data_IF_690815530993
#
_entry.id   IF_690815530993
#
_cell.length_a   1.000
_cell.length_b   1.000
_cell.length_c   1.000
_cell.angle_alpha   90.00
_cell.angle_beta   90.00
_cell.angle_gamma   90.00
#
_symmetry.space_group_name_H-M   'P 1'
#
loop_
_entity.id
_entity.type
_entity.pdbx_description
1 polymer ?
#
# COMPACT_ATOMS: atom_id res chain seq x y z
N UNK A 1 5.05 -12.61 12.54
CA UNK A 1 4.53 -11.99 11.76
C UNK A 1 4.12 -10.70 11.85
N UNK A 2 4.54 -9.29 11.78
CA UNK A 2 4.12 -8.31 12.50
C UNK A 2 4.12 -6.85 11.26
N UNK A 3 2.88 -6.12 11.53
CA UNK A 3 2.50 -5.06 10.92
C UNK A 3 3.74 -4.20 10.90
N UNK A 4 4.67 -3.45 10.14
CA UNK A 4 5.65 -2.38 10.81
C UNK A 4 5.19 -1.11 9.93
N UNK A 5 4.26 -1.08 9.54
CA UNK A 5 4.25 0.71 9.18
C UNK A 5 2.49 0.20 8.12
N UNK A 6 1.67 1.62 8.14
CA UNK A 6 0.95 1.46 7.31
C UNK A 6 1.10 2.91 6.40
N UNK A 7 1.31 3.12 5.96
CA UNK A 7 2.07 3.85 4.62
C UNK A 7 1.17 4.48 3.65
N UNK A 8 0.86 6.09 3.68
CA UNK A 8 -0.30 6.82 2.96
C UNK A 8 0.53 7.59 1.94
N UNK A 9 0.03 8.14 0.34
CA UNK A 9 0.38 8.79 -0.29
C UNK A 9 0.89 10.22 0.67
N UNK A 10 1.93 11.19 -0.08
CA UNK A 10 2.68 12.18 0.45
C UNK A 10 1.64 13.59 -0.06
N UNK A 11 0.73 13.09 -0.48
CA UNK A 11 -0.79 14.25 -0.65
C UNK A 11 -1.74 13.71 0.79
N UNK A 12 -1.47 12.55 0.98
CA UNK A 12 -2.32 12.73 1.91
C UNK A 12 -2.27 13.34 3.32
N UNK A 13 -3.92 13.55 3.49
CA UNK A 13 -4.48 14.31 4.71
C UNK A 13 -4.32 13.46 6.06
N UNK A 14 -4.11 12.55 5.73
CA UNK A 14 -4.26 11.25 7.24
C UNK A 14 -2.78 10.78 7.66
N UNK A 15 -1.77 11.42 7.29
CA UNK A 15 -0.65 11.05 8.38
C UNK A 15 -0.74 11.46 9.76
N UNK A 16 0.06 10.51 10.43
CA UNK A 16 -0.52 10.61 12.07
C UNK A 16 -1.35 10.42 12.67
N UNK A 17 -2.11 10.01 11.67
CA UNK A 17 -3.98 9.54 12.31
C UNK A 17 -3.91 8.21 12.48
N UNK A 18 -4.46 7.71 13.54
CA UNK A 18 -4.52 5.86 13.53
C UNK A 18 -5.50 5.94 12.79
N UNK A 19 -5.49 4.26 12.44
CA UNK A 19 -6.19 3.62 11.22
C UNK A 19 -8.11 3.61 11.88
N UNK A 20 -7.91 3.38 13.03
CA UNK A 20 -9.27 3.63 13.58
C UNK A 20 -9.78 4.74 13.63
N UNK A 21 -9.12 5.91 13.27
CA UNK A 21 -9.81 7.09 13.71
C UNK A 21 -10.21 7.65 11.92
N UNK A 22 -9.83 6.78 10.98
CA UNK A 22 -10.31 6.87 9.50
C UNK A 22 -11.43 5.76 9.58
N UNK A 23 -11.59 4.32 10.14
CA UNK A 23 -12.22 3.37 9.71
C UNK A 23 -12.04 2.86 11.50
N UNK A 24 -13.38 3.61 11.85
CA UNK A 24 -14.00 3.08 13.54
C UNK A 24 -14.45 1.59 13.52
N UNK A 25 -14.48 1.17 12.83
CA UNK A 25 -14.62 -0.48 12.68
C UNK A 25 -13.15 -1.40 13.18
N UNK A 26 -12.20 -0.64 12.97
CA UNK A 26 -11.23 -1.23 13.14
C UNK A 26 -10.20 -0.88 14.36
N UNK A 27 -11.26 -0.34 15.42
CA UNK A 27 -10.84 0.09 16.69
C UNK A 27 -11.01 -1.13 17.66
N UNK A 28 -9.52 -1.42 18.59
CA UNK A 28 -9.32 -2.80 19.36
C UNK A 28 -8.50 -3.60 18.48
N UNK A 29 -8.83 -3.63 17.06
CA UNK A 29 -8.43 -4.79 16.28
C UNK A 29 -6.48 -4.38 15.61
N UNK A 30 -6.38 -2.81 15.10
CA UNK A 30 -5.21 -2.55 14.94
C UNK A 30 -5.17 -0.62 15.69
N UNK A 31 -3.95 -0.25 16.05
CA UNK A 31 -3.76 0.75 16.39
C UNK A 31 -1.94 1.32 16.06
N UNK A 32 -1.98 1.15 14.48
CA UNK A 32 -1.07 1.54 13.62
C UNK A 32 -1.04 2.94 13.19
N UNK A 33 0.04 4.06 13.33
CA UNK A 33 -0.66 4.91 13.23
C UNK A 33 0.06 5.09 11.19
N UNK A 34 -0.61 5.77 10.68
CA UNK A 34 -0.23 6.10 8.86
C UNK A 34 0.91 6.91 9.17
N UNK A 35 2.00 6.95 8.13
CA UNK A 35 3.22 7.33 7.96
C UNK A 35 3.26 7.51 6.62
N UNK A 36 3.63 9.26 5.86
CA UNK A 36 4.06 9.41 4.83
C UNK A 36 5.19 8.42 4.06
N UNK A 37 4.77 7.92 2.33
CA UNK A 37 5.53 7.32 1.64
C UNK A 37 7.04 7.77 1.70
N UNK A 38 7.46 9.11 1.59
CA UNK A 38 8.85 9.44 1.89
C UNK A 38 9.87 8.89 3.20
N UNK A 39 8.71 8.29 4.06
CA UNK A 39 9.38 8.39 4.94
C UNK A 39 9.88 6.43 4.77
N UNK A 40 9.59 5.94 3.89
CA UNK A 40 9.30 4.26 4.26
C UNK A 40 10.81 3.50 4.01
N UNK A 41 11.94 4.80 3.00
CA UNK A 41 13.43 4.65 3.30
C UNK A 41 14.07 4.16 4.49
N UNK A 42 13.24 4.90 5.56
CA UNK A 42 14.39 4.54 6.85
C UNK A 42 13.92 3.11 7.38
N UNK A 43 12.39 2.43 6.96
CA UNK A 43 12.62 0.97 7.47
C UNK A 43 12.36 0.09 6.26
N UNK A 44 13.08 0.20 4.95
CA UNK A 44 12.54 -0.72 3.78
C UNK A 44 13.79 -1.95 4.20
N UNK A 45 14.97 -1.91 4.55
CA UNK A 45 15.51 -2.87 4.81
C UNK A 45 15.08 -3.72 6.37
N UNK A 46 14.04 -3.81 7.06
CA UNK A 46 13.41 -4.28 7.61
C UNK A 46 11.85 -5.07 7.65
N UNK A 47 11.45 -4.67 5.87
CA UNK A 47 10.19 -4.90 5.30
C UNK A 47 10.82 -6.26 4.71
N UNK A 48 10.01 -7.34 5.08
CA UNK A 48 10.11 -8.65 4.09
C UNK A 48 8.95 -8.70 3.00
N UNK A 49 7.70 -8.02 3.44
CA UNK A 49 6.79 -8.22 2.45
C UNK A 49 6.50 -6.46 2.81
N UNK A 50 5.71 -6.34 1.22
CA UNK A 50 5.26 -5.21 0.84
C UNK A 50 3.66 -5.81 -0.08
N UNK A 51 2.80 -4.74 0.68
CA UNK A 51 0.98 -5.05 0.29
C UNK A 51 1.03 -3.58 -0.41
N UNK A 52 0.87 -3.36 -2.06
CA UNK A 52 0.68 -2.25 -2.59
C UNK A 52 -1.22 -2.43 -3.16
N UNK A 53 -1.53 -1.14 -2.24
CA UNK A 53 -2.58 -0.61 -2.22
C UNK A 53 -3.96 0.17 -2.96
N UNK A 54 -2.80 0.62 -3.71
CA UNK A 54 -2.93 2.17 -4.37
C UNK A 54 -2.71 2.25 -5.72
N UNK A 55 -3.35 2.90 -6.20
CA UNK A 55 -3.83 3.27 -7.92
C UNK A 55 -3.06 2.51 -8.71
N UNK A 56 -3.48 2.31 -9.76
CA UNK A 56 -2.48 1.42 -11.08
C UNK A 56 -1.27 2.53 -11.51
N UNK A 57 -1.70 3.67 -12.01
CA UNK A 57 -0.34 4.88 -11.66
C UNK A 57 0.81 4.96 -10.79
N UNK A 58 0.10 4.82 -9.56
CA UNK A 58 1.38 4.66 -8.25
C UNK A 58 1.59 3.00 -8.27
N UNK A 59 1.25 1.95 -8.01
CA UNK A 59 1.42 0.72 -7.77
C UNK A 59 2.36 0.22 -8.56
N UNK A 60 2.58 1.26 -10.20
CA UNK A 60 3.67 0.54 -11.02
C UNK A 60 5.20 1.36 -10.75
N UNK A 61 5.08 2.89 -10.18
CA UNK A 61 6.52 3.30 -9.89
C UNK A 61 6.90 2.31 -8.41
N UNK A 62 5.88 2.00 -7.52
CA UNK A 62 6.15 1.48 -6.26
C UNK A 62 6.74 0.29 -6.34
N UNK A 63 6.24 -0.71 -7.28
CA UNK A 63 6.57 -2.10 -7.15
C UNK A 63 8.33 -1.88 -7.95
N UNK A 64 8.43 -1.30 -8.70
CA UNK A 64 9.55 -1.36 -9.31
C UNK A 64 10.56 -0.85 -8.26
N UNK A 65 9.84 0.37 -7.44
CA UNK A 65 11.12 0.85 -5.92
C UNK A 65 11.28 -0.36 -5.36
N UNK A 66 10.22 -1.60 -5.05
CA UNK A 66 10.58 -2.47 -4.20
C UNK A 66 10.72 -3.63 -4.76
N UNK A 67 11.26 -3.50 -5.93
CA UNK A 67 11.36 -4.86 -6.35
C UNK A 67 12.85 -5.80 -6.00
N UNK A 68 14.08 -4.89 -5.47
CA UNK A 68 14.87 -5.33 -4.32
C UNK A 68 14.62 -6.11 -2.58
N UNK A 69 13.01 -5.85 -2.43
CA UNK A 69 12.59 -6.50 -1.39
C UNK A 69 12.06 -7.58 -1.10
N UNK A 70 12.14 -8.82 -1.01
CA UNK A 70 12.26 -9.89 -0.67
C UNK A 70 10.76 -10.35 -1.49
N UNK A 71 9.89 -9.97 -0.96
CA UNK A 71 8.22 -10.34 -1.34
C UNK A 71 6.77 -9.29 -1.60
N UNK A 72 6.56 -8.56 -2.92
CA UNK A 72 5.92 -7.76 -3.50
C UNK A 72 4.55 -8.06 -3.65
N UNK A 73 3.45 -7.90 -3.11
CA UNK A 73 2.00 -8.50 -3.51
C UNK A 73 1.38 -7.05 -4.18
N UNK A 74 1.30 -6.92 -5.49
CA UNK A 74 0.37 -5.87 -6.00
C UNK A 74 -0.68 -6.35 -6.02
N UNK A 75 -2.08 -5.63 -5.24
CA UNK A 75 -3.52 -6.14 -5.41
C UNK A 75 -4.16 -5.04 -6.87
N UNK A 76 -3.55 -4.77 -7.60
CA UNK A 76 -3.98 -3.69 -8.31
C UNK A 76 -4.02 -4.94 -9.59
N UNK A 77 -4.60 -4.26 -10.92
CA UNK A 77 -4.13 -5.36 -12.02
C UNK A 77 -3.14 -4.73 -12.94
N UNK A 78 -2.07 -4.08 -12.81
CA UNK A 78 -0.67 -3.27 -13.39
C UNK A 78 0.17 -4.82 -14.19
N UNK A 79 0.09 -5.83 -12.84
CA UNK A 79 1.15 -6.69 -13.68
C UNK A 79 0.60 -7.96 -13.47
N UNK A 80 -1.19 -8.18 -13.75
CA UNK A 80 -1.59 -9.19 -14.18
C UNK A 80 -1.88 -9.94 -15.13
N UNK A 81 -1.40 -8.81 -16.60
CA UNK A 81 -1.56 -9.32 -17.55
C UNK A 81 -0.08 -8.46 -18.27
N UNK A 82 0.67 -9.65 -18.93
CA UNK A 82 1.65 -9.46 -19.39
C UNK A 82 1.86 -8.52 -21.06
N UNK A 83 0.77 -7.93 -21.59
CA UNK A 83 0.45 -7.48 -22.65
C UNK A 83 0.00 -5.79 -22.37
N UNK A 84 1.13 -4.89 -22.63
CA UNK A 84 0.75 -3.64 -22.28
C UNK A 84 -0.53 -2.76 -23.25
N UNK A 85 -1.32 -3.65 -24.09
CA UNK A 85 -2.32 -2.85 -24.95
C UNK A 85 -3.67 -3.62 -24.20
N UNK A 86 -3.42 -4.66 -22.99
CA UNK A 86 -4.57 -5.21 -22.31
C UNK A 86 -4.53 -4.43 -21.11
N UNK A 87 -5.42 -3.17 -21.06
CA UNK A 87 -6.43 -2.55 -20.13
C UNK A 87 -7.19 -3.72 -19.40
N UNK A 88 -6.47 -4.18 -17.99
CA UNK A 88 -7.64 -4.98 -17.04
C UNK A 88 -8.64 -3.89 -16.83
N UNK A 89 -9.91 -4.07 -16.53
CA UNK A 89 -10.49 -3.68 -15.43
C UNK A 89 -10.75 -3.54 -14.51
N UNK A 90 -10.11 -3.01 -13.20
CA UNK A 90 -9.66 -3.62 -12.12
C UNK A 90 -11.72 -2.70 -11.53
N UNK A 91 -12.47 -3.71 -11.14
CA UNK A 91 -13.57 -3.22 -10.04
C UNK A 91 -13.49 -2.95 -8.65
N UNK A 92 -12.92 -1.62 -7.97
CA UNK A 92 -12.84 -1.87 -6.67
C UNK A 92 -14.30 -1.68 -6.04
N UNK A 93 -14.78 -3.04 -5.52
CA UNK A 93 -15.85 -3.21 -4.76
C UNK A 93 -15.48 -2.27 -3.35
N UNK A 94 -15.92 -0.96 -3.24
CA UNK A 94 -15.90 0.08 -1.83
C UNK A 94 -17.21 -1.11 -1.12
N UNK A 95 -16.47 -1.58 -0.29
CA UNK A 95 -16.92 -2.51 0.82
C UNK A 95 -17.41 -1.24 1.91
N UNK A 96 -18.59 -0.51 1.73
CA UNK A 96 -18.87 0.26 2.78
C UNK A 96 -19.52 -0.58 4.36
#
# INVERSE_FOLDING_TARGET
MNIIALVVSNNSLDPGKLLPDIYPNLEAIIDLISCYLRIINKWINRVDVVFICTDHKVSHDLARKFLTIGCIFDLFDIFRCNNQNIMILSISIKID
#
